data_IF_217982426466
#
_entry.id   IF_217982426466
#
_cell.length_a   1.000
_cell.length_b   1.000
_cell.length_c   1.000
_cell.angle_alpha   90.00
_cell.angle_beta   90.00
_cell.angle_gamma   90.00
#
_symmetry.space_group_name_H-M   'P 1'
#
loop_
_entity.id
_entity.type
_entity.pdbx_description
1 polymer ?
#
# COMPACT_ATOMS: atom_id res chain seq x y z
N UNK A 1 -9.97 -14.00 -32.49
CA UNK A 1 -9.85 -12.73 -31.21
C UNK A 1 -10.59 -13.77 -29.98
N UNK A 2 -10.12 -14.12 -28.83
CA UNK A 2 -11.00 -15.20 -27.73
C UNK A 2 -11.17 -13.95 -27.04
N UNK A 3 -12.49 -14.71 -26.56
CA UNK A 3 -13.65 -13.65 -25.82
C UNK A 3 -12.38 -13.07 -24.47
N UNK A 4 -11.67 -13.74 -23.95
CA UNK A 4 -10.97 -13.77 -22.83
C UNK A 4 -10.06 -12.44 -23.23
N UNK A 5 -9.14 -12.37 -24.07
CA UNK A 5 -8.65 -10.82 -24.64
C UNK A 5 -9.65 -9.83 -24.36
N UNK A 6 -10.49 -9.73 -25.11
CA UNK A 6 -12.09 -8.94 -24.69
C UNK A 6 -11.88 -8.41 -23.29
N UNK A 7 -11.94 -9.55 -22.62
CA UNK A 7 -12.22 -9.20 -21.44
C UNK A 7 -11.25 -8.77 -20.25
N UNK A 8 -10.29 -8.69 -21.27
CA UNK A 8 -8.68 -8.13 -20.21
C UNK A 8 -8.68 -7.16 -20.65
N UNK A 9 -8.94 -6.35 -21.82
CA UNK A 9 -8.70 -4.94 -22.08
C UNK A 9 -10.00 -4.62 -21.68
N UNK A 10 -10.89 -4.58 -22.13
CA UNK A 10 -12.23 -4.23 -21.19
C UNK A 10 -12.24 -3.65 -19.47
N UNK A 11 -11.50 -4.83 -18.86
CA UNK A 11 -11.42 -4.73 -17.68
C UNK A 11 -10.19 -3.82 -17.10
N UNK A 12 -9.21 -3.40 -17.66
CA UNK A 12 -7.70 -2.72 -17.72
C UNK A 12 -8.96 -1.38 -18.22
N UNK A 13 -9.36 -0.80 -19.17
CA UNK A 13 -9.77 0.51 -19.47
C UNK A 13 -10.79 0.69 -18.73
N UNK A 14 -11.98 -0.33 -18.30
CA UNK A 14 -13.40 0.37 -17.08
C UNK A 14 -13.07 0.92 -15.94
N UNK A 15 -11.97 -0.07 -15.31
CA UNK A 15 -11.31 -0.21 -13.76
C UNK A 15 -9.99 -0.21 -13.34
N UNK A 16 -9.06 -1.00 -13.80
CA UNK A 16 -7.90 -0.60 -13.90
C UNK A 16 -7.80 1.22 -13.78
N UNK A 17 -7.54 1.52 -15.08
CA UNK A 17 -7.08 2.83 -15.69
C UNK A 17 -8.28 4.54 -14.89
N UNK A 18 -9.15 3.75 -14.22
CA UNK A 18 -9.79 4.96 -13.65
C UNK A 18 -9.74 4.75 -11.88
N UNK A 19 -9.40 3.73 -11.72
CA UNK A 19 -9.02 3.22 -10.59
C UNK A 19 -7.29 3.80 -9.90
N UNK A 20 -6.82 4.01 -11.30
CA UNK A 20 -4.98 4.47 -11.11
C UNK A 20 -5.34 5.82 -11.43
N UNK A 21 -5.98 6.42 -12.08
CA UNK A 21 -6.01 7.60 -11.97
C UNK A 21 -6.70 7.99 -10.50
N UNK A 22 -7.65 7.71 -10.43
CA UNK A 22 -8.19 8.29 -8.74
C UNK A 22 -7.19 7.85 -7.29
N UNK A 23 -6.07 7.15 -7.99
CA UNK A 23 -4.88 6.42 -6.98
C UNK A 23 -5.80 5.81 -5.53
N UNK A 24 -6.70 5.13 -6.27
CA UNK A 24 -7.69 4.20 -5.22
C UNK A 24 -6.46 2.49 -5.32
N UNK A 25 -6.53 2.47 -3.80
CA UNK A 25 -5.37 1.05 -3.56
C UNK A 25 -6.17 -0.06 -3.89
N UNK A 26 -7.36 -0.46 -3.53
CA UNK A 26 -8.36 -0.95 -3.43
C UNK A 26 -9.65 -0.74 -4.18
N UNK A 27 -10.01 -1.61 -4.99
CA UNK A 27 -11.17 -1.54 -5.95
C UNK A 27 -11.98 -2.78 -6.31
N UNK A 28 -12.68 -2.93 -6.27
CA UNK A 28 -14.34 -4.04 -6.31
C UNK A 28 -14.57 -4.35 -7.77
N UNK A 29 -14.34 -5.32 -9.11
CA UNK A 29 -14.74 -5.09 -10.26
C UNK A 29 -15.96 -6.67 -9.78
N UNK A 30 -17.40 -6.88 -9.97
CA UNK A 30 -18.39 -6.92 -10.44
C UNK A 30 -18.83 -7.90 -11.69
N UNK A 31 -18.50 -8.91 -11.76
CA UNK A 31 -18.60 -9.81 -12.51
C UNK A 31 -20.01 -9.28 -13.88
N UNK A 32 -20.99 -9.60 -13.20
CA UNK A 32 -22.26 -9.24 -13.88
C UNK A 32 -22.06 -7.32 -14.62
N UNK A 33 -21.64 -6.85 -14.20
CA UNK A 33 -20.99 -5.39 -14.96
C UNK A 33 -20.24 -5.74 -16.19
N UNK A 34 -19.08 -6.28 -15.59
CA UNK A 34 -18.60 -7.13 -17.14
C UNK A 34 -19.12 -8.30 -18.43
N UNK A 35 -20.00 -8.68 -17.63
CA UNK A 35 -20.77 -9.64 -18.69
C UNK A 35 -21.77 -8.75 -19.36
N UNK A 36 -22.55 -7.94 -19.18
CA UNK A 36 -23.52 -6.80 -19.38
C UNK A 36 -22.63 -5.55 -20.15
N UNK A 37 -21.71 -4.74 -19.91
CA UNK A 37 -20.81 -4.45 -20.63
C UNK A 37 -20.70 -5.03 -21.89
N UNK A 38 -19.92 -6.16 -21.75
CA UNK A 38 -19.47 -6.86 -23.13
C UNK A 38 -20.55 -7.82 -23.83
N UNK A 39 -21.74 -7.37 -23.43
CA UNK A 39 -23.15 -8.78 -24.17
C UNK A 39 -22.31 -10.11 -24.25
N UNK A 40 -21.86 -10.56 -23.34
CA UNK A 40 -21.65 -11.74 -23.52
C UNK A 40 -23.00 -12.47 -22.43
N UNK A 41 -23.61 -12.74 -23.21
CA UNK A 41 -25.12 -13.50 -22.55
C UNK A 41 -24.64 -15.24 -22.17
N UNK A 42 -24.46 -15.32 -21.12
CA UNK A 42 -24.60 -17.03 -20.67
C UNK A 42 -22.99 -16.96 -20.51
N UNK A 43 -21.84 -16.24 -20.75
CA UNK A 43 -20.56 -16.90 -20.61
C UNK A 43 -19.69 -16.05 -19.43
N UNK A 44 -20.42 -15.83 -18.15
CA UNK A 44 -20.10 -15.52 -16.59
C UNK A 44 -18.59 -16.62 -16.64
N UNK A 45 -18.46 -17.77 -16.83
CA UNK A 45 -17.72 -18.24 -16.33
C UNK A 45 -16.43 -17.87 -16.97
N UNK A 46 -16.53 -17.53 -18.67
CA UNK A 46 -14.81 -17.53 -19.42
C UNK A 46 -14.86 -16.12 -19.00
N UNK A 47 -15.69 -14.97 -17.81
CA UNK A 47 -15.21 -13.55 -17.70
C UNK A 47 -14.13 -14.37 -16.17
N UNK A 48 -15.16 -14.88 -15.15
CA UNK A 48 -14.32 -15.24 -14.24
C UNK A 48 -12.81 -16.08 -14.30
N UNK A 49 -12.91 -16.77 -15.61
CA UNK A 49 -11.44 -17.97 -15.85
C UNK A 49 -10.54 -16.18 -16.16
N UNK A 50 -11.26 -15.41 -17.20
CA UNK A 50 -9.92 -13.84 -17.88
C UNK A 50 -9.43 -13.39 -16.44
N UNK A 51 -10.51 -12.88 -16.04
CA UNK A 51 -10.22 -11.88 -14.16
C UNK A 51 -9.61 -12.75 -13.65
N UNK A 52 -9.43 -14.22 -13.32
CA UNK A 52 -8.77 -15.00 -12.52
C UNK A 52 -6.92 -14.94 -13.45
N UNK A 53 -6.46 -14.49 -14.67
CA UNK A 53 -5.89 -15.60 -15.10
C UNK A 53 -4.23 -14.69 -14.36
N UNK A 54 -3.15 -15.16 -14.51
CA UNK A 54 -2.04 -14.64 -13.54
C UNK A 54 -1.63 -13.18 -14.97
N UNK A 55 -1.66 -13.72 -16.08
CA UNK A 55 -1.57 -12.69 -17.11
C UNK A 55 -2.38 -11.19 -16.61
N UNK A 56 -3.52 -11.48 -16.52
CA UNK A 56 -4.26 -9.90 -15.89
C UNK A 56 -4.02 -9.35 -14.82
N UNK A 57 -3.32 -10.01 -14.03
CA UNK A 57 -2.88 -9.66 -12.68
C UNK A 57 -1.63 -9.20 -13.02
N UNK A 58 -0.72 -9.74 -13.43
CA UNK A 58 0.87 -9.61 -13.72
C UNK A 58 0.87 -8.27 -14.30
N UNK A 59 0.30 -8.04 -15.73
CA UNK A 59 0.05 -6.78 -16.59
C UNK A 59 -0.70 -5.85 -16.12
N UNK A 60 -0.94 -5.66 -14.60
CA UNK A 60 -1.28 -4.46 -14.61
C UNK A 60 -0.87 -4.23 -12.92
N UNK A 61 -0.30 -5.42 -12.56
CA UNK A 61 0.25 -5.05 -11.10
C UNK A 61 -0.85 -5.29 -9.64
N UNK A 62 -1.90 -6.02 -10.50
CA UNK A 62 -2.94 -6.77 -9.00
C UNK A 62 -2.72 -7.61 -8.51
N UNK A 63 -3.21 -7.71 -7.00
CA UNK A 63 -3.27 -8.75 -6.54
C UNK A 63 -4.53 -8.63 -6.04
N UNK A 64 -5.49 -10.12 -6.41
CA UNK A 64 -6.66 -10.53 -6.08
C UNK A 64 -6.80 -11.03 -4.78
N UNK A 65 -7.32 -9.84 -3.42
CA UNK A 65 -7.61 -9.97 -2.18
C UNK A 65 -8.31 -10.78 -1.67
N UNK A 66 -9.72 -10.54 -2.37
CA UNK A 66 -11.16 -11.08 -1.84
C UNK A 66 -12.11 -11.58 -2.71
N UNK A 67 -12.38 -12.52 -2.75
CA UNK A 67 -13.69 -13.14 -3.67
C UNK A 67 -14.99 -13.34 -3.09
N UNK A 68 -15.76 -12.51 -3.54
CA UNK A 68 -16.95 -12.43 -2.36
C UNK A 68 -17.88 -13.18 -3.71
N UNK A 69 -18.60 -14.04 -2.97
CA UNK A 69 -20.30 -14.67 -4.12
C UNK A 69 -20.49 -15.91 -3.88
N UNK A 70 -21.44 -16.50 -4.51
CA UNK A 70 -22.20 -17.79 -3.97
C UNK A 70 -21.48 -19.17 -4.00
N UNK A 71 -21.38 -20.26 -3.49
CA UNK A 71 -20.31 -21.08 -3.63
C UNK A 71 -19.66 -21.44 -4.81
N UNK A 72 -20.93 -21.74 -6.00
CA UNK A 72 -20.28 -21.97 -7.23
C UNK A 72 -19.39 -21.15 -7.73
N UNK A 73 -18.98 -19.91 -7.43
CA UNK A 73 -17.95 -19.23 -8.04
C UNK A 73 -18.29 -18.80 -9.66
N UNK A 74 -19.30 -19.01 -10.42
CA UNK A 74 -19.33 -18.83 -11.67
C UNK A 74 -20.79 -18.02 -12.27
N UNK A 75 -20.95 -17.45 -10.89
CA UNK A 75 -22.10 -16.34 -11.45
C UNK A 75 -22.13 -14.70 -11.69
N UNK A 76 -22.53 -13.95 -11.90
CA UNK A 76 -22.53 -12.67 -12.34
C UNK A 76 -22.84 -11.82 -11.12
N UNK A 77 -22.74 -12.40 -10.07
CA UNK A 77 -22.98 -11.80 -8.46
C UNK A 77 -21.94 -12.50 -7.91
N UNK A 78 -20.68 -12.81 -8.11
CA UNK A 78 -19.39 -12.93 -8.07
C UNK A 78 -18.94 -11.08 -8.39
N UNK A 79 -18.03 -11.09 -6.73
CA UNK A 79 -17.28 -9.53 -6.69
C UNK A 79 -16.06 -10.28 -6.21
N UNK A 80 -14.85 -9.42 -7.22
CA UNK A 80 -13.27 -9.60 -7.46
C UNK A 80 -13.12 -8.53 -6.23
N UNK A 81 -12.15 -8.31 -5.21
CA UNK A 81 -11.27 -7.03 -4.83
C UNK A 81 -9.87 -7.80 -5.26
N UNK A 82 -9.67 -6.20 -5.71
CA UNK A 82 -8.12 -6.60 -6.36
C UNK A 82 -7.61 -5.27 -5.48
N UNK A 83 -6.26 -5.27 -4.92
CA UNK A 83 -5.06 -4.28 -4.46
C UNK A 83 -4.24 -4.34 -5.51
N UNK A 84 -3.76 -2.80 -5.72
CA UNK A 84 -2.24 -2.66 -6.11
C UNK A 84 -1.38 -3.16 -5.93
N UNK A 85 0.13 -4.12 -6.31
CA UNK A 85 0.78 -4.91 -5.66
C UNK A 85 1.79 -3.38 -5.08
N UNK A 86 1.44 -2.38 -5.90
CA UNK A 86 2.56 -1.23 -5.51
C UNK A 86 2.06 -0.47 -3.93
N UNK A 87 0.32 -0.64 -4.09
CA UNK A 87 0.00 0.24 -2.84
C UNK A 87 0.52 -0.69 -1.51
N UNK A 88 1.97 -0.48 -1.15
CA UNK A 88 2.34 -1.22 0.11
C UNK A 88 1.75 -0.08 1.08
N UNK A 89 1.03 -0.75 2.02
CA UNK A 89 0.24 -0.17 3.14
C UNK A 89 1.38 1.17 3.26
N UNK A 90 1.03 2.24 3.46
CA UNK A 90 1.55 3.50 4.31
C UNK A 90 0.65 2.89 5.77
N UNK A 91 1.86 2.15 6.11
CA UNK A 91 1.79 1.83 7.73
C UNK A 91 2.17 3.30 7.94
N UNK A 92 0.80 3.93 8.99
CA UNK A 92 1.56 5.19 9.76
C UNK A 92 2.32 4.94 10.02
N UNK A 93 3.20 5.59 9.34
CA UNK A 93 4.97 6.11 8.76
C UNK A 93 5.50 5.94 10.69
N UNK A 94 5.80 4.67 10.29
CA UNK A 94 6.44 4.05 11.39
C UNK A 94 7.54 5.20 11.95
N UNK A 95 7.49 6.33 12.88
CA UNK A 95 7.70 6.85 13.76
C UNK A 95 9.45 6.25 13.37
N UNK A 96 10.51 6.85 12.91
CA UNK A 96 11.73 6.45 12.79
C UNK A 96 12.29 5.87 13.93
N UNK A 97 12.36 4.84 14.78
CA UNK A 97 12.60 4.15 15.54
C UNK A 97 13.57 5.16 16.45
N UNK A 98 14.49 5.65 15.79
CA UNK A 98 15.12 7.36 16.66
C UNK A 98 14.81 8.19 16.73
N UNK A 99 13.35 8.77 16.35
CA UNK A 99 12.36 9.64 16.49
C UNK A 99 11.91 9.61 18.05
N UNK A 100 12.01 8.43 17.64
CA UNK A 100 11.62 7.69 19.70
C UNK A 100 12.27 7.88 20.75
N UNK A 101 13.69 8.22 20.51
CA UNK A 101 14.85 8.46 21.57
C UNK A 101 15.06 9.97 21.67
N UNK A 102 14.22 10.98 20.76
CA UNK A 102 14.55 12.61 21.04
C UNK A 102 14.02 12.63 22.40
N UNK A 103 14.94 13.45 23.28
CA UNK A 103 14.59 13.68 24.50
C UNK A 103 14.72 12.75 25.78
N UNK A 104 15.09 11.69 25.42
CA UNK A 104 15.74 10.11 26.36
C UNK A 104 16.10 10.54 27.81
N UNK A 105 17.41 11.91 27.65
CA UNK A 105 17.99 12.23 28.48
C UNK A 105 17.85 14.01 29.27
N UNK A 106 16.50 13.65 29.12
CA UNK A 106 15.96 15.31 28.98
C UNK A 106 15.57 15.66 30.74
N UNK A 107 15.58 14.48 31.65
CA UNK A 107 15.26 14.41 33.29
C UNK A 107 16.95 14.79 33.73
N UNK A 108 17.84 14.03 33.65
CA UNK A 108 19.23 14.08 33.52
C UNK A 108 19.75 15.12 33.30
N UNK A 109 19.55 15.66 32.55
CA UNK A 109 20.41 16.88 32.31
C UNK A 109 19.33 17.75 32.27
N UNK A 110 17.62 17.91 33.05
CA UNK A 110 17.27 18.66 33.98
C UNK A 110 17.97 18.50 35.02
N UNK A 111 18.39 17.81 35.79
CA UNK A 111 19.02 17.77 37.51
C UNK A 111 20.30 18.33 36.91
N UNK A 112 21.19 18.05 36.04
CA UNK A 112 22.46 18.97 35.99
C UNK A 112 22.35 20.51 35.43
N UNK A 113 21.13 20.86 35.76
CA UNK A 113 21.60 22.25 35.25
C UNK A 113 21.19 22.72 34.14
N UNK A 114 20.67 21.50 33.38
CA UNK A 114 20.17 22.19 31.93
C UNK A 114 21.47 21.51 31.00
N UNK A 115 20.72 20.92 29.93
CA UNK A 115 22.17 20.46 29.21
C UNK A 115 22.97 21.37 28.33
N UNK A 116 22.70 22.82 28.44
CA UNK A 116 23.90 23.44 28.03
C UNK A 116 24.52 23.56 29.16
N UNK A 117 24.20 23.87 30.72
CA UNK A 117 25.23 24.11 31.49
C UNK A 117 26.14 22.70 31.51
N UNK A 118 25.94 21.38 31.66
CA UNK A 118 26.42 20.66 31.50
C UNK A 118 27.77 20.56 30.28
N UNK A 119 27.27 21.05 29.40
CA UNK A 119 28.07 21.04 28.20
C UNK A 119 29.33 22.47 28.91
N UNK A 120 28.93 23.54 29.35
CA UNK A 120 30.04 24.23 29.39
C UNK A 120 31.04 23.79 30.52
N UNK A 121 30.38 22.87 31.36
CA UNK A 121 31.43 22.74 32.62
C UNK A 121 32.26 21.53 32.25
N UNK A 122 31.92 20.50 31.26
CA UNK A 122 32.45 19.80 30.72
C UNK A 122 33.48 20.77 29.82
N UNK A 123 33.35 21.47 28.97
CA UNK A 123 34.11 21.92 28.04
C UNK A 123 35.36 23.03 29.15
N UNK A 124 35.10 23.63 29.92
CA UNK A 124 36.09 24.47 31.40
C UNK A 124 36.52 23.60 31.78
N UNK A 125 36.65 21.88 32.18
CA UNK A 125 37.35 20.79 32.63
C UNK A 125 38.14 20.46 31.56
N UNK A 126 38.00 20.00 30.25
CA UNK A 126 38.51 19.73 29.09
C UNK A 126 39.62 20.61 28.58
N UNK A 127 39.91 22.17 28.76
CA UNK A 127 40.97 22.62 28.67
C UNK A 127 42.38 22.50 29.25
N UNK A 128 43.46 21.57 29.60
CA UNK A 128 44.50 22.09 30.36
C UNK A 128 44.94 23.28 31.15
N UNK A 129 45.15 23.35 32.56
CA UNK A 129 45.55 24.38 33.02
C UNK A 129 47.18 24.77 32.18
N UNK A 130 47.10 25.76 31.76
CA UNK A 130 48.08 26.61 31.22
C UNK A 130 49.05 26.60 32.78
N UNK A 131 50.24 25.80 32.79
CA UNK A 131 50.98 26.08 33.88
C UNK A 131 51.66 27.71 33.62
N UNK A 132 51.59 28.06 34.36
CA UNK A 132 51.95 29.43 34.64
C UNK A 132 53.27 29.40 34.70
N UNK A 133 54.26 29.85 33.46
CA UNK A 133 55.72 29.88 33.50
C UNK A 133 56.72 31.18 34.22
#
# INVERSE_FOLDING_TARGET
>A
MRDADRIRVYGKEKYVLPARQRKERRFSIRVGDVVRGLNLNGRAPAVCSALKTSEFLQSNDLHLVDTSGPKSGQSTTVIYTYEFVGAKQSSPRAEDSWSRLRGALRDVFAELGGGEAYLRAERSGFYPMKEDE
#
